data_IF_608043115703
#
_entry.id   IF_608043115703
#
_cell.length_a   1.000
_cell.length_b   1.000
_cell.length_c   1.000
_cell.angle_alpha   90.00
_cell.angle_beta   90.00
_cell.angle_gamma   90.00
#
_symmetry.space_group_name_H-M   'P 1'
#
loop_
_entity.id
_entity.type
_entity.pdbx_description
1 polymer ?
#
# COMPACT_ATOMS: atom_id res chain seq x y z
N UNK A 1 -21.66 13.07 12.81
CA UNK A 1 -23.00 12.06 12.91
C UNK A 1 -23.03 11.50 14.18
N UNK A 2 -23.50 11.47 15.01
CA UNK A 2 -24.12 11.26 16.66
C UNK A 2 -24.49 10.02 16.58
N UNK A 3 -25.11 9.43 15.41
CA UNK A 3 -25.27 8.05 15.63
C UNK A 3 -24.29 6.99 15.02
N UNK A 4 -22.78 7.54 14.39
CA UNK A 4 -22.06 6.93 14.09
C UNK A 4 -20.99 7.27 15.08
N UNK A 5 -20.87 8.06 16.00
CA UNK A 5 -20.51 7.56 17.56
C UNK A 5 -20.75 6.55 18.38
N UNK A 6 -22.24 6.71 18.16
CA UNK A 6 -22.79 5.83 19.21
C UNK A 6 -23.21 4.69 18.54
N UNK A 7 -22.55 4.10 17.59
CA UNK A 7 -22.73 2.64 17.10
C UNK A 7 -21.02 2.55 17.54
N UNK A 8 -20.15 3.11 17.10
CA UNK A 8 -18.42 3.15 17.58
C UNK A 8 -18.61 2.91 19.23
N UNK A 9 -18.68 3.39 19.92
CA UNK A 9 -18.94 3.79 21.29
C UNK A 9 -19.34 2.14 21.48
N UNK A 10 -20.57 1.89 20.97
CA UNK A 10 -20.90 0.90 21.64
C UNK A 10 -20.18 -0.39 21.24
N UNK A 11 -19.86 -0.78 20.27
CA UNK A 11 -18.83 -1.26 19.86
C UNK A 11 -17.36 -1.62 20.80
N UNK A 12 -16.60 -0.18 21.15
CA UNK A 12 -15.70 -0.18 21.66
C UNK A 12 -16.19 -0.97 23.14
N UNK A 13 -17.05 -0.62 23.87
CA UNK A 13 -17.55 -1.03 24.92
C UNK A 13 -17.77 -2.79 25.16
N UNK A 14 -18.19 -2.99 24.05
CA UNK A 14 -18.31 -4.67 23.37
C UNK A 14 -16.90 -5.22 23.55
N UNK A 15 -15.90 -4.83 22.17
CA UNK A 15 -14.78 -4.62 22.56
C UNK A 15 -13.57 -5.37 24.12
N UNK A 16 -13.80 -4.06 24.58
CA UNK A 16 -13.23 -3.31 26.13
C UNK A 16 -13.81 -5.08 27.12
N UNK A 17 -14.80 -5.13 27.14
CA UNK A 17 -15.75 -5.93 28.03
C UNK A 17 -15.02 -7.21 27.49
N UNK A 18 -15.03 -7.86 25.78
CA UNK A 18 -14.51 -9.10 25.94
C UNK A 18 -12.85 -9.32 25.67
N UNK A 19 -12.01 -8.47 25.92
CA UNK A 19 -10.78 -8.23 26.52
C UNK A 19 -10.30 -8.39 27.70
N UNK A 20 -8.57 -8.58 27.85
CA UNK A 20 -8.36 -8.09 28.72
C UNK A 20 -8.16 -7.08 29.49
N UNK A 21 -8.00 -5.57 28.49
CA UNK A 21 -7.43 -4.45 28.85
C UNK A 21 -8.32 -3.95 29.84
N UNK A 22 -8.08 -3.07 30.89
CA UNK A 22 -8.49 -2.07 31.82
C UNK A 22 -8.20 -0.86 31.24
N UNK A 23 -9.37 -0.14 30.44
CA UNK A 23 -9.38 1.04 28.87
C UNK A 23 -11.03 1.29 29.62
N UNK A 24 -10.97 2.54 29.77
CA UNK A 24 -11.94 3.84 29.62
C UNK A 24 -12.12 5.28 28.90
N UNK A 25 -12.56 5.85 28.10
CA UNK A 25 -12.73 6.94 27.69
C UNK A 25 -13.88 7.79 28.22
N UNK A 26 -13.60 8.72 27.90
CA UNK A 26 -14.60 10.26 27.23
C UNK A 26 -14.11 10.69 26.11
N UNK A 27 -15.78 11.24 25.73
CA UNK A 27 -15.75 12.22 23.99
C UNK A 27 -16.00 13.53 24.91
N UNK A 28 -15.70 13.99 23.75
CA UNK A 28 -15.49 15.35 23.58
C UNK A 28 -15.77 16.21 22.24
N UNK A 29 -17.18 16.99 21.82
CA UNK A 29 -16.91 17.51 20.86
C UNK A 29 -16.22 18.65 20.22
N UNK A 30 -15.12 18.49 18.91
CA UNK A 30 -14.16 19.83 18.82
C UNK A 30 -14.68 19.76 17.47
N UNK A 31 -15.24 21.15 17.07
CA UNK A 31 -15.60 21.75 16.34
C UNK A 31 -16.43 20.77 15.65
N UNK A 32 -16.39 19.75 14.19
CA UNK A 32 -16.38 18.86 13.68
C UNK A 32 -16.61 17.78 13.45
N UNK A 33 -15.81 17.25 14.58
CA UNK A 33 -15.63 15.65 14.70
C UNK A 33 -15.51 15.60 16.61
N UNK A 34 -15.64 14.13 16.95
CA UNK A 34 -15.79 13.82 18.11
C UNK A 34 -14.11 13.74 18.51
N UNK A 35 -13.10 14.07 19.37
CA UNK A 35 -12.64 13.20 20.21
C UNK A 35 -12.76 12.58 21.07
N UNK A 36 -12.31 11.17 21.07
CA UNK A 36 -12.12 10.10 22.72
C UNK A 36 -10.58 10.43 22.82
N UNK A 37 -10.62 10.65 24.11
CA UNK A 37 -9.26 10.44 25.06
C UNK A 37 -9.75 9.45 25.89
N UNK A 38 -8.61 8.40 25.86
CA UNK A 38 -8.75 7.17 26.85
C UNK A 38 -8.05 7.36 28.49
N UNK A 39 -8.48 6.55 28.98
CA UNK A 39 -7.70 6.62 30.30
C UNK A 39 -7.38 5.31 30.90
N UNK A 40 -6.96 5.10 31.94
CA UNK A 40 -6.45 3.47 32.22
C UNK A 40 -4.75 3.24 32.37
N UNK A 41 -4.50 2.11 33.20
CA UNK A 41 -2.84 1.79 32.90
C UNK A 41 -3.03 1.21 31.60
N UNK A 42 -3.81 0.69 30.64
CA UNK A 42 -3.63 0.10 29.34
C UNK A 42 -3.64 1.26 28.61
N UNK A 43 -4.29 2.21 28.51
CA UNK A 43 -4.00 3.01 27.54
C UNK A 43 -2.97 3.07 26.47
N UNK A 44 -2.56 2.73 25.47
CA UNK A 44 -1.20 2.88 24.92
C UNK A 44 -1.52 2.70 23.12
N UNK A 45 -0.89 3.78 22.27
CA UNK A 45 -1.30 3.07 21.16
C UNK A 45 -1.21 1.75 20.58
N UNK A 46 -0.81 1.08 21.49
CA UNK A 46 -0.90 -0.40 21.10
C UNK A 46 -2.48 -0.81 21.31
N UNK A 47 -2.88 -0.45 22.23
CA UNK A 47 -4.36 -0.91 22.54
C UNK A 47 -5.26 -0.49 21.76
N UNK A 48 -5.31 1.19 21.37
CA UNK A 48 -5.76 1.37 20.87
C UNK A 48 -6.04 1.32 19.33
N UNK A 49 -4.78 1.21 19.14
CA UNK A 49 -4.69 0.92 17.63
C UNK A 49 -5.68 -0.58 16.95
N UNK A 50 -5.33 -1.45 18.29
CA UNK A 50 -5.67 -2.92 18.35
C UNK A 50 -7.30 -3.22 18.51
N UNK A 51 -7.82 -2.01 19.07
CA UNK A 51 -9.28 -1.63 19.30
C UNK A 51 -9.74 -0.93 17.65
N UNK A 52 -9.20 -0.19 17.23
CA UNK A 52 -9.78 0.47 16.29
C UNK A 52 -9.73 -0.38 15.15
N UNK A 53 -8.02 -1.42 14.74
CA UNK A 53 -8.39 -1.86 13.93
C UNK A 53 -9.79 -3.31 13.71
N UNK A 54 -10.13 -3.94 15.25
CA UNK A 54 -10.66 -4.80 15.20
C UNK A 54 -11.83 -4.66 14.38
N UNK A 55 -12.26 -3.00 14.89
CA UNK A 55 -13.01 -2.92 14.94
C UNK A 55 -13.75 -2.14 13.28
N UNK A 56 -12.86 -1.94 12.64
CA UNK A 56 -12.51 -1.76 11.24
C UNK A 56 -12.81 -3.06 10.61
N UNK A 57 -12.20 -4.19 10.81
CA UNK A 57 -12.03 -5.62 10.19
C UNK A 57 -13.22 -5.77 10.09
N UNK A 58 -14.44 -5.76 11.57
CA UNK A 58 -15.90 -5.82 11.86
C UNK A 58 -16.73 -5.15 10.78
N UNK A 59 -16.50 -4.34 9.97
CA UNK A 59 -17.29 -3.36 9.29
C UNK A 59 -17.71 -2.29 10.47
N UNK A 60 -17.57 -2.12 11.19
CA UNK A 60 -17.92 -1.16 11.83
C UNK A 60 -17.47 0.76 11.69
N UNK A 61 -16.08 0.82 11.68
CA UNK A 61 -15.75 1.69 10.63
C UNK A 61 -15.15 1.21 9.04
N UNK A 62 -15.69 2.10 8.22
CA UNK A 62 -15.05 2.19 6.83
C UNK A 62 -13.77 2.93 6.41
N UNK A 63 -13.58 3.96 6.95
CA UNK A 63 -12.10 4.33 6.39
C UNK A 63 -11.21 4.30 8.01
N UNK A 64 -10.05 4.05 7.98
CA UNK A 64 -8.92 4.35 8.82
C UNK A 64 -8.00 5.73 8.31
N UNK A 65 -8.02 6.59 8.92
CA UNK A 65 -6.66 6.98 9.00
C UNK A 65 -5.71 7.16 10.09
N UNK A 66 -4.34 6.96 9.69
CA UNK A 66 -2.92 7.30 10.61
C UNK A 66 -2.03 7.44 10.32
N UNK A 67 -0.95 7.45 11.10
CA UNK A 67 0.71 8.13 10.72
C UNK A 67 1.03 6.80 10.47
N UNK A 68 2.09 6.78 9.67
CA UNK A 68 2.85 5.78 9.34
C UNK A 68 3.38 4.93 10.63
N UNK A 69 3.72 5.41 11.69
CA UNK A 69 4.37 5.28 12.68
C UNK A 69 3.30 4.31 13.51
N UNK A 70 1.98 4.49 13.16
CA UNK A 70 0.91 3.66 14.24
C UNK A 70 0.10 2.35 13.01
N UNK A 71 0.19 3.11 11.94
CA UNK A 71 -0.30 1.80 11.05
C UNK A 71 0.70 0.78 10.16
N UNK A 72 1.85 1.64 10.82
CA UNK A 72 3.26 1.04 9.94
C UNK A 72 3.64 -0.29 10.48
N UNK A 73 5.07 -1.03 11.13
CA UNK A 73 5.48 -2.14 10.99
C UNK A 73 4.61 -2.87 12.07
N UNK A 74 4.28 -4.43 11.96
CA UNK A 74 3.18 -5.29 12.82
C UNK A 74 2.17 -5.15 12.58
N UNK A 75 1.33 -3.57 11.93
CA UNK A 75 0.04 -3.59 11.93
C UNK A 75 -0.20 -4.83 10.76
N UNK A 76 -1.52 -5.56 10.85
CA UNK A 76 -1.97 -6.46 10.27
C UNK A 76 -3.99 -6.14 10.34
N UNK A 77 -4.71 -6.02 9.24
CA UNK A 77 -5.62 -5.67 8.44
C UNK A 77 -6.39 -5.81 7.56
N UNK A 78 -6.16 -7.72 7.62
CA UNK A 78 -6.73 -8.68 6.09
C UNK A 78 -8.10 -8.11 5.37
N UNK A 79 -8.81 -6.87 5.41
CA UNK A 79 -10.12 -6.22 5.26
C UNK A 79 -9.92 -4.91 4.42
N UNK A 80 -8.18 -5.03 4.49
CA UNK A 80 -8.23 -3.44 3.41
C UNK A 80 -8.34 -3.82 1.94
N UNK A 81 -8.69 -3.24 1.83
CA UNK A 81 -8.68 -2.97 -0.01
C UNK A 81 -8.54 -1.48 -0.67
N UNK A 82 -8.61 -0.71 -0.03
CA UNK A 82 -8.41 0.66 -0.87
C UNK A 82 -6.70 1.11 0.40
N UNK A 83 -5.83 1.48 -0.20
CA UNK A 83 -4.94 2.13 0.28
C UNK A 83 -4.75 3.39 -0.13
N UNK A 84 -4.65 4.41 0.65
CA UNK A 84 -4.58 6.01 -0.09
C UNK A 84 -3.16 6.42 0.85
N UNK A 85 -2.28 6.43 -0.41
CA UNK A 85 -0.44 6.80 0.26
C UNK A 85 -0.64 8.03 0.43
N UNK A 86 -0.66 9.16 1.47
CA UNK A 86 -0.28 10.04 1.47
C UNK A 86 1.13 10.83 2.53
N UNK A 87 2.16 9.40 2.03
CA UNK A 87 3.71 9.90 3.11
C UNK A 87 4.66 9.56 1.90
N UNK A 88 5.49 10.60 2.28
CA UNK A 88 6.68 11.23 1.31
C UNK A 88 7.52 10.06 1.29
N UNK A 89 7.50 8.72 1.56
CA UNK A 89 8.40 7.30 1.59
C UNK A 89 8.34 6.95 -0.04
N UNK A 90 9.43 6.81 -0.03
CA UNK A 90 10.31 6.46 -1.93
C UNK A 90 11.19 5.40 -1.71
N UNK A 91 11.80 5.08 -0.38
CA UNK A 91 12.07 3.45 -0.75
C UNK A 91 11.37 2.20 -0.64
N UNK A 92 12.14 1.44 -2.01
CA UNK A 92 11.96 0.31 -2.12
C UNK A 92 11.22 -0.64 -1.11
N UNK A 93 11.57 -0.54 0.01
CA UNK A 93 10.84 -1.59 0.96
C UNK A 93 9.99 -1.31 1.83
N UNK A 94 10.14 0.58 2.07
CA UNK A 94 8.85 1.35 2.63
C UNK A 94 7.86 0.80 2.01
N UNK A 95 7.72 1.68 0.57
CA UNK A 95 6.83 1.51 -0.39
C UNK A 95 6.15 0.11 -0.16
N UNK A 96 7.08 -1.48 -0.57
CA UNK A 96 6.21 -2.35 -0.98
C UNK A 96 5.66 -2.90 0.67
N UNK A 97 6.18 -2.44 1.51
CA UNK A 97 5.54 -2.81 3.18
C UNK A 97 4.14 -2.27 3.38
N UNK A 98 3.95 -0.93 2.82
CA UNK A 98 2.58 -0.18 2.90
C UNK A 98 1.60 -0.73 1.70
N UNK A 99 2.11 -1.67 0.91
CA UNK A 99 1.04 -1.69 -0.46
C UNK A 99 0.84 -3.30 -0.15
N UNK A 100 1.99 -3.72 0.59
CA UNK A 100 1.60 -5.20 1.22
C UNK A 100 0.29 -5.17 1.98
N UNK A 101 0.21 -4.38 2.75
CA UNK A 101 -0.44 -4.36 3.63
C UNK A 101 -2.37 -4.74 2.80
N UNK A 102 -2.59 -4.05 1.84
CA UNK A 102 -3.65 -3.98 1.36
C UNK A 102 -3.96 -5.04 0.39
N UNK A 103 -2.65 -5.37 0.09
CA UNK A 103 -2.92 -7.15 -0.67
C UNK A 103 -2.95 -8.28 0.12
N UNK A 104 -3.13 -7.81 0.88
CA UNK A 104 -3.40 -9.32 1.93
C UNK A 104 -4.53 -9.62 1.49
N UNK A 105 -4.55 -11.61 1.86
CA UNK A 105 -5.51 -11.70 1.68
C UNK A 105 -6.42 -11.99 2.80
N UNK A 106 -7.91 -12.09 2.29
CA UNK A 106 -8.99 -12.51 3.05
C UNK A 106 -9.54 -13.72 2.88
N UNK A 107 -9.74 -14.25 4.21
CA UNK A 107 -10.36 -15.27 4.48
C UNK A 107 -11.79 -15.48 3.73
N UNK A 108 -12.29 -14.32 4.38
CA UNK A 108 -13.64 -14.29 4.14
C UNK A 108 -14.06 -13.87 2.32
N UNK A 109 -12.87 -13.15 1.43
CA UNK A 109 -12.98 -12.44 0.22
C UNK A 109 -12.15 -13.09 -0.85
N UNK A 110 -12.19 -14.27 -0.82
CA UNK A 110 -10.86 -15.11 -1.87
C UNK A 110 -10.61 -14.00 -3.13
N UNK A 111 -11.27 -13.18 -3.68
CA UNK A 111 -10.91 -12.51 -4.41
C UNK A 111 -10.92 -11.30 -4.68
N UNK A 112 -11.08 -10.97 -3.39
CA UNK A 112 -10.53 -9.55 -3.30
C UNK A 112 -8.89 -8.98 -3.75
N UNK A 113 -9.33 -7.89 -4.12
CA UNK A 113 -8.32 -6.75 -5.06
C UNK A 113 -8.27 -5.53 -4.45
N UNK A 114 -7.20 -5.65 -4.08
CA UNK A 114 -6.40 -3.88 -3.87
C UNK A 114 -6.53 -2.95 -4.59
N UNK A 115 -7.05 -1.80 -4.44
CA UNK A 115 -6.82 -0.16 -5.01
C UNK A 115 -5.39 0.56 -4.10
N UNK A 116 -4.36 0.42 -4.95
CA UNK A 116 -3.13 1.38 -4.09
C UNK A 116 -3.24 2.72 -4.81
N UNK A 117 -3.45 3.45 -4.10
CA UNK A 117 -3.51 5.02 -4.53
C UNK A 117 -2.28 6.06 -4.12
N UNK A 118 -1.49 6.25 -4.92
CA UNK A 118 -0.92 7.50 -4.86
C UNK A 118 -1.48 9.03 -4.91
N UNK A 119 -1.39 9.59 -3.62
CA UNK A 119 -1.92 11.23 -4.08
C UNK A 119 -0.30 12.09 -4.37
N UNK A 120 -0.44 12.94 -4.83
CA UNK A 120 0.48 13.79 -5.47
C UNK A 120 0.32 15.25 -5.26
N UNK A 121 0.70 16.08 -4.77
CA UNK A 121 0.83 17.85 -4.75
C UNK A 121 1.34 18.26 -5.68
N UNK A 122 0.85 19.02 -6.62
CA UNK A 122 1.67 19.85 -7.73
C UNK A 122 1.36 21.21 -7.41
N UNK A 123 2.21 21.79 -7.10
CA UNK A 123 2.36 23.56 -6.95
C UNK A 123 3.61 23.81 -7.68
N UNK A 124 3.30 23.87 -9.01
CA UNK A 124 4.49 24.65 -9.61
C UNK A 124 5.16 26.19 -9.36
N UNK A 125 3.85 26.60 -9.08
CA UNK A 125 4.53 28.37 -8.54
C UNK A 125 5.34 28.49 -7.47
N UNK A 126 5.72 27.51 -7.13
CA UNK A 126 6.68 27.16 -5.66
C UNK A 126 8.00 26.59 -6.01
N UNK A 127 9.36 26.72 -5.51
CA UNK A 127 10.98 26.07 -5.84
C UNK A 127 10.80 25.01 -6.10
N UNK A 128 9.82 24.19 -4.74
CA UNK A 128 9.79 22.79 -4.45
C UNK A 128 9.00 22.45 -5.03
N UNK A 129 7.54 22.78 -5.52
CA UNK A 129 6.40 22.61 -6.05
C UNK A 129 6.27 20.92 -6.29
N UNK A 130 7.40 21.01 -7.25
CA UNK A 130 6.92 19.54 -8.05
C UNK A 130 7.73 18.45 -7.40
N UNK A 131 8.45 18.76 -6.46
CA UNK A 131 9.51 17.60 -5.23
C UNK A 131 8.64 16.34 -5.00
N UNK A 132 7.05 16.39 -4.98
CA UNK A 132 6.07 15.67 -4.61
C UNK A 132 6.48 14.73 -6.10
N UNK A 133 5.96 15.30 -6.90
CA UNK A 133 5.99 14.36 -8.57
C UNK A 133 7.31 13.68 -8.81
N UNK A 134 7.99 14.42 -8.25
CA UNK A 134 9.09 13.64 -8.56
C UNK A 134 9.86 12.63 -7.67
N UNK A 135 8.88 12.66 -6.40
CA UNK A 135 9.38 11.21 -5.25
C UNK A 135 8.18 10.22 -5.94
N UNK A 136 7.20 10.38 -6.44
CA UNK A 136 6.67 9.22 -7.39
C UNK A 136 6.79 9.00 -8.17
N UNK A 137 7.60 9.08 -9.08
CA UNK A 137 8.25 8.84 -10.28
C UNK A 137 9.59 7.96 -9.51
N UNK A 138 10.07 8.10 -8.62
CA UNK A 138 11.12 7.37 -7.57
C UNK A 138 10.38 6.20 -7.29
N UNK A 139 9.60 6.63 -6.51
CA UNK A 139 8.58 5.61 -6.21
C UNK A 139 8.73 4.22 -6.89
N UNK A 140 7.96 4.62 -7.90
CA UNK A 140 7.37 3.46 -8.68
C UNK A 140 8.67 3.40 -9.64
N UNK A 141 9.83 3.91 -9.95
CA UNK A 141 10.96 3.51 -10.20
C UNK A 141 11.56 2.04 -10.80
N UNK A 142 11.22 0.86 -9.46
CA UNK A 142 11.69 -0.48 -9.42
C UNK A 142 10.55 -1.07 -9.28
N UNK A 143 9.18 -0.56 -9.53
CA UNK A 143 7.96 -1.36 -9.07
C UNK A 143 7.96 -2.00 -10.73
N UNK A 144 7.23 -3.07 -10.70
CA UNK A 144 6.49 -3.69 -12.50
C UNK A 144 5.17 -3.83 -11.63
N UNK A 145 4.21 -3.51 -13.15
CA UNK A 145 3.06 -3.63 -13.14
C UNK A 145 2.32 -3.94 -14.34
N UNK A 146 0.90 -4.55 -14.48
CA UNK A 146 0.47 -5.08 -15.47
C UNK A 146 -0.31 -3.50 -16.46
N UNK A 147 -0.09 -3.02 -17.18
CA UNK A 147 -0.33 -2.15 -17.96
C UNK A 147 -2.24 -2.16 -18.68
N UNK A 148 -3.03 -1.68 -18.70
CA UNK A 148 -4.63 -1.61 -19.69
C UNK A 148 -4.50 -3.03 -20.76
N UNK A 149 -3.15 -2.75 -21.43
CA UNK A 149 -3.16 -3.57 -22.76
C UNK A 149 -2.73 -4.86 -22.16
N UNK A 150 -2.36 -5.30 -20.98
CA UNK A 150 -1.90 -6.37 -20.20
C UNK A 150 -0.85 -6.82 -20.12
N UNK A 151 0.48 -5.77 -20.78
CA UNK A 151 1.81 -6.05 -20.80
C UNK A 151 2.38 -5.60 -19.37
N UNK A 152 3.74 -6.04 -19.13
CA UNK A 152 4.10 -5.71 -17.85
C UNK A 152 5.28 -4.75 -18.00
N UNK A 153 5.30 -3.44 -17.29
CA UNK A 153 5.81 -2.12 -17.19
C UNK A 153 6.33 -2.02 -16.08
N UNK A 154 7.74 -1.61 -16.64
CA UNK A 154 8.20 -0.91 -14.97
C UNK A 154 8.16 0.29 -14.91
N UNK A 155 8.08 1.14 -13.74
CA UNK A 155 8.14 2.64 -13.24
C UNK A 155 6.80 3.08 -13.73
N UNK A 156 6.49 4.06 -14.00
CA UNK A 156 5.51 5.12 -14.04
C UNK A 156 4.40 4.39 -14.90
N UNK A 157 5.06 4.15 -16.07
CA UNK A 157 4.26 3.54 -17.15
C UNK A 157 3.06 2.34 -16.83
N UNK A 158 3.63 1.78 -15.79
CA UNK A 158 2.47 0.46 -15.26
C UNK A 158 1.06 1.30 -14.80
N UNK A 159 1.60 2.05 -13.91
CA UNK A 159 0.20 3.51 -13.17
C UNK A 159 -0.61 4.16 -15.09
N UNK A 160 0.42 4.66 -15.66
CA UNK A 160 -0.16 5.81 -16.74
C UNK A 160 0.84 5.40 -17.76
N UNK A 161 0.11 4.93 -19.13
CA UNK A 161 1.24 5.46 -20.09
C UNK A 161 1.34 6.90 -20.18
N UNK A 162 0.57 7.57 -20.44
CA UNK A 162 1.41 8.98 -20.76
C UNK A 162 2.53 9.33 -19.81
N UNK A 163 2.43 9.12 -18.14
CA UNK A 163 3.27 9.14 -17.73
C UNK A 163 4.83 9.14 -17.83
N UNK A 164 4.94 7.96 -19.12
CA UNK A 164 6.99 7.82 -19.37
C UNK A 164 6.85 8.96 -20.04
N UNK A 165 6.22 10.08 -20.51
CA UNK A 165 6.57 10.82 -21.38
C UNK A 165 6.69 12.59 -21.01
N UNK A 166 5.43 12.07 -20.13
CA UNK A 166 5.27 13.42 -19.51
C UNK A 166 6.31 13.79 -18.40
N UNK A 167 7.06 14.89 -18.65
CA UNK A 167 8.27 15.64 -18.25
C UNK A 167 7.80 16.39 -16.95
N UNK A 168 8.35 16.47 -15.30
CA UNK A 168 7.66 17.16 -14.44
C UNK A 168 7.15 18.41 -14.34
N UNK A 169 7.60 19.60 -15.49
CA UNK A 169 7.09 20.77 -15.53
C UNK A 169 6.19 20.78 -16.37
N UNK A 170 5.67 19.95 -17.10
CA UNK A 170 4.48 19.81 -18.54
C UNK A 170 3.35 18.14 -17.39
N UNK A 171 3.61 17.92 -15.84
CA UNK A 171 2.18 17.19 -15.65
C UNK A 171 1.14 18.00 -15.08
N UNK A 172 1.48 19.18 -14.50
CA UNK A 172 0.20 19.91 -14.17
C UNK A 172 -0.90 20.03 -15.36
N UNK A 173 -0.35 20.73 -16.43
CA UNK A 173 -1.63 20.50 -17.17
C UNK A 173 -2.21 18.95 -18.11
N UNK A 174 -1.69 18.17 -17.59
CA UNK A 174 -2.45 16.69 -17.91
C UNK A 174 -3.31 15.82 -16.60
N UNK A 175 -2.77 16.63 -15.54
CA UNK A 175 -3.09 16.24 -14.15
C UNK A 175 -4.83 16.04 -13.83
N UNK A 176 -5.82 17.06 -14.62
CA UNK A 176 -6.98 16.74 -14.81
C UNK A 176 -7.53 15.76 -15.59
N UNK A 177 -6.82 15.48 -16.63
CA UNK A 177 -7.10 14.41 -17.68
C UNK A 177 -6.77 12.67 -17.23
N UNK A 178 -5.65 12.68 -16.11
CA UNK A 178 -4.93 11.99 -15.66
C UNK A 178 -5.94 10.89 -14.52
N UNK A 179 -5.96 12.03 -13.48
CA UNK A 179 -6.84 12.06 -12.58
C UNK A 179 -8.39 11.72 -13.11
N UNK A 180 -8.84 11.64 -14.54
CA UNK A 180 -10.61 11.33 -14.53
C UNK A 180 -10.40 10.02 -14.98
N UNK A 181 -9.42 9.64 -16.00
CA UNK A 181 -8.95 8.51 -16.33
C UNK A 181 -8.36 7.40 -15.36
N UNK A 182 -7.69 8.12 -14.61
CA UNK A 182 -7.56 7.16 -13.19
C UNK A 182 -8.92 6.85 -12.34
N UNK A 183 -9.58 7.79 -12.22
CA UNK A 183 -10.88 7.63 -11.65
C UNK A 183 -11.98 6.41 -11.91
N UNK A 184 -11.83 6.44 -13.36
CA UNK A 184 -12.90 5.87 -14.20
C UNK A 184 -12.45 4.46 -14.21
N UNK A 185 -11.26 4.12 -13.16
CA UNK A 185 -11.06 2.57 -13.22
C UNK A 185 -11.32 1.89 -12.29
N UNK A 186 -11.73 2.94 -10.91
CA UNK A 186 -11.78 2.23 -9.66
C UNK A 186 -12.99 1.14 -10.20
N UNK A 187 -14.29 1.13 -11.08
CA UNK A 187 -14.85 0.11 -10.70
C UNK A 187 -14.73 -1.22 -11.56
N UNK A 188 -13.86 -1.03 -11.89
CA UNK A 188 -12.98 -1.89 -13.05
C UNK A 188 -11.96 -3.34 -11.99
N UNK A 189 -12.25 -3.27 -10.95
CA UNK A 189 -11.76 -4.65 -10.25
C UNK A 189 -11.77 -5.85 -10.84
N UNK A 190 -12.32 -5.96 -11.28
CA UNK A 190 -12.65 -7.52 -12.00
C UNK A 190 -11.98 -7.95 -13.21
N UNK A 191 -11.79 -6.72 -13.88
CA UNK A 191 -11.00 -6.52 -15.32
C UNK A 191 -9.15 -6.41 -14.60
N UNK A 192 -9.11 -6.13 -13.76
CA UNK A 192 -7.65 -6.05 -13.29
C UNK A 192 -7.42 -7.54 -13.07
N UNK A 193 -8.10 -8.16 -12.11
CA UNK A 193 -8.14 -9.81 -11.62
C UNK A 193 -7.12 -10.60 -13.42
N UNK A 194 -8.83 -10.20 -14.39
CA UNK A 194 -8.43 -10.82 -15.52
C UNK A 194 -6.94 -10.79 -16.47
N UNK A 195 -6.17 -9.40 -16.54
CA UNK A 195 -5.57 -8.74 -16.70
C UNK A 195 -3.70 -9.47 -16.29
N UNK A 196 -4.27 -9.57 -14.68
CA UNK A 196 -2.67 -10.29 -13.64
C UNK A 196 -2.88 -11.98 -13.98
N UNK A 197 -4.13 -12.56 -14.58
CA UNK A 197 -4.27 -14.15 -15.38
C UNK A 197 -3.98 -14.74 -13.65
N UNK A 198 -4.47 -14.16 -12.13
CA UNK A 198 -4.47 -15.04 -11.04
C UNK A 198 -4.55 -16.38 -11.05
N UNK A 199 -3.15 -17.32 -10.87
CA UNK A 199 -3.72 -18.80 -10.03
C UNK A 199 -3.99 -19.85 -12.55
N UNK A 200 -3.83 -18.55 -13.21
CA UNK A 200 -3.49 -19.19 -14.66
C UNK A 200 -2.10 -19.42 -14.81
N UNK A 201 -1.62 -20.60 -15.34
CA UNK A 201 -0.27 -21.32 -15.49
C UNK A 201 0.17 -19.95 -16.70
N UNK A 202 1.36 -19.38 -16.84
CA UNK A 202 1.71 -18.84 -18.11
C UNK A 202 2.21 -19.75 -19.30
N UNK A 203 1.63 -19.93 -20.60
CA UNK A 203 1.55 -20.79 -21.51
C UNK A 203 2.05 -19.89 -23.10
N UNK A 204 2.30 -18.29 -22.68
CA UNK A 204 2.41 -17.14 -23.74
C UNK A 204 4.24 -17.89 -23.99
N UNK A 205 5.10 -17.61 -25.21
CA UNK A 205 5.97 -16.90 -25.27
C UNK A 205 6.67 -15.96 -24.41
N UNK A 206 7.54 -15.78 -23.27
CA UNK A 206 8.24 -14.63 -23.51
C UNK A 206 8.76 -14.07 -24.32
N UNK A 207 8.24 -12.44 -24.68
CA UNK A 207 8.25 -11.74 -25.60
C UNK A 207 9.91 -10.90 -25.70
N UNK A 208 10.50 -10.98 -24.40
CA UNK A 208 11.21 -10.42 -23.95
C UNK A 208 12.33 -10.93 -22.85
N UNK A 209 12.96 -11.79 -22.76
CA UNK A 209 13.94 -11.94 -21.63
C UNK A 209 15.49 -11.24 -21.61
N UNK A 210 15.64 -10.63 -20.41
CA UNK A 210 16.63 -10.18 -20.24
C UNK A 210 17.70 -11.19 -19.23
N UNK A 211 18.75 -11.74 -20.15
CA UNK A 211 19.91 -12.50 -19.22
C UNK A 211 20.47 -11.07 -18.81
N UNK A 212 20.74 -11.22 -17.42
CA UNK A 212 21.54 -10.68 -16.65
C UNK A 212 22.80 -11.43 -16.36
N UNK A 213 23.59 -11.50 -16.85
CA UNK A 213 25.30 -12.14 -16.58
C UNK A 213 25.95 -11.02 -15.41
N UNK A 214 25.79 -11.50 -13.49
CA UNK A 214 26.15 -10.71 -13.15
C UNK A 214 27.31 -11.53 -13.33
N UNK A 215 28.44 -10.79 -13.52
CA UNK A 215 29.83 -11.11 -13.16
C UNK A 215 30.76 -10.64 -11.91
N UNK A 216 30.05 -11.41 -10.60
CA UNK A 216 30.46 -11.38 -9.46
C UNK A 216 32.03 -11.84 -9.29
N UNK A 217 33.25 -11.15 -9.87
CA UNK A 217 34.24 -11.67 -9.29
C UNK A 217 34.42 -11.62 -7.98
N UNK A 218 34.14 -12.87 -7.29
CA UNK A 218 34.21 -13.12 -5.86
C UNK A 218 35.19 -12.08 -5.66
N UNK A 219 34.88 -11.49 -4.18
CA UNK A 219 35.69 -10.43 -3.46
C UNK A 219 36.85 -11.40 -2.97
N UNK A 220 38.25 -11.32 -3.08
CA UNK A 220 39.34 -11.92 -2.71
C UNK A 220 39.42 -12.11 -1.16
N UNK A 221 38.77 -13.00 -0.42
CA UNK A 221 38.29 -13.41 0.56
C UNK A 221 39.28 -14.20 1.08
N UNK A 222 40.44 -13.43 1.96
CA UNK A 222 41.12 -13.79 2.67
C UNK A 222 40.29 -14.40 4.27
N UNK A 223 40.34 -15.36 3.68
CA UNK A 223 40.45 -16.47 4.99
C UNK A 223 38.89 -16.78 6.04
N UNK A 224 37.80 -16.92 5.32
CA UNK A 224 37.03 -17.89 5.75
C UNK A 224 36.22 -18.14 3.73
N UNK A 225 35.91 -19.32 4.13
CA UNK A 225 34.80 -19.64 2.77
C UNK A 225 33.51 -19.72 3.18
N UNK A 226 32.93 -18.65 2.06
CA UNK A 226 31.26 -19.12 2.35
C UNK A 226 30.99 -20.47 1.85
N UNK A 227 29.83 -21.23 2.15
CA UNK A 227 29.48 -22.01 1.44
C UNK A 227 29.35 -22.84 -0.54
N UNK A 228 29.59 -23.29 -0.75
CA UNK A 228 29.38 -23.61 -2.24
C UNK A 228 28.20 -23.62 -3.17
N UNK A 229 27.14 -22.94 -2.16
CA UNK A 229 25.92 -23.09 -3.05
C UNK A 229 26.05 -21.81 -3.60
N UNK A 230 26.92 -21.08 -3.75
CA UNK A 230 26.79 -19.92 -5.03
C UNK A 230 26.97 -20.15 -6.41
N UNK A 231 27.65 -21.68 -6.57
CA UNK A 231 28.00 -22.43 -8.04
C UNK A 231 26.71 -23.22 -7.99
N UNK A 232 26.29 -23.56 -7.70
CA UNK A 232 24.89 -24.93 -7.88
C UNK A 232 24.15 -24.09 -9.10
N UNK A 233 24.32 -24.62 -10.01
CA UNK A 233 23.42 -24.53 -11.40
C UNK A 233 22.36 -25.65 -10.86
N UNK A 234 21.87 -25.36 -10.08
CA UNK A 234 20.19 -26.27 -9.49
C UNK A 234 19.03 -25.50 -10.56
N UNK A 235 18.93 -25.81 -11.48
CA UNK A 235 17.27 -25.68 -11.66
C UNK A 235 16.26 -24.98 -10.56
N UNK A 236 15.08 -24.43 -10.92
CA UNK A 236 14.51 -23.77 -9.83
C UNK A 236 13.53 -24.90 -9.47
N UNK A 237 13.41 -25.77 -10.72
CA UNK A 237 12.26 -26.88 -10.89
C UNK A 237 12.62 -28.45 -10.27
N UNK A 238 13.34 -28.09 -8.89
CA UNK A 238 13.40 -29.87 -8.24
C UNK A 238 13.25 -29.14 -7.08
#
# INVERSE_FOLDING_TARGET
>A
DNDLREIFDAAAKKWVRDSQYKVTWEWSDVDEFYLMRGKGSDWSPRVYVEMITELFQQGITRCLVGTRGLLGEGWDASKINVLIDLTCASTHTAVNQLRGRSMRLDKDVPQKIANNWDVVCLAPEFLKGLDDYKRFRKKHGRIYGVTDDGVIEKGVGHVHAALTEIKPEGVEGSAAILNQDMLSRVPKRAAARELWKIGKPFLGKSQTSVETKIDIKPPAMKGRGFPPFWYAETPWDE
#
